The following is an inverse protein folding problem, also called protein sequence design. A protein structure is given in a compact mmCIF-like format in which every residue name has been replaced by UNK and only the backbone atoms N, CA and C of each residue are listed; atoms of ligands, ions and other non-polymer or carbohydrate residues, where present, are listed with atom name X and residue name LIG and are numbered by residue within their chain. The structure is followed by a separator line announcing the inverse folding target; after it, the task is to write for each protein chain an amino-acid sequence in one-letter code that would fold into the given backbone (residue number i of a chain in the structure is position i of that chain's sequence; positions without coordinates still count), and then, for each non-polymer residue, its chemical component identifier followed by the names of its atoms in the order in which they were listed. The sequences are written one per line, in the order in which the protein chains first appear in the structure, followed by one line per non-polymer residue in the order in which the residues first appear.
data_IF_955518907037
#
_entry.id   IF_955518907037
#
_cell.length_a   1.000
_cell.length_b   1.000
_cell.length_c   1.000
_cell.angle_alpha   90.00
_cell.angle_beta   90.00
_cell.angle_gamma   90.00
#
_symmetry.space_group_name_H-M   'P 1'
#
loop_
_entity.id
_entity.type
_entity.pdbx_description
1 polymer ?
#
# COMPACT_ATOMS: atom_id res chain seq x y z
N UNK A 1 -9.26 1.87 1.70
CA UNK A 1 -7.81 2.34 2.05
C UNK A 1 -6.91 2.85 1.05
N UNK A 2 -6.83 2.22 -0.06
CA UNK A 2 -6.44 2.83 -1.37
C UNK A 2 -6.40 4.42 -2.20
N UNK A 3 -7.39 4.42 -1.75
CA UNK A 3 -8.39 5.41 -2.20
C UNK A 3 -8.61 6.64 -1.80
N UNK A 4 -8.40 6.36 -0.42
CA UNK A 4 -8.13 7.38 0.68
C UNK A 4 -6.71 7.68 0.53
N UNK A 5 -5.50 6.77 0.45
CA UNK A 5 -4.51 7.32 0.48
C UNK A 5 -3.92 7.87 -0.99
N UNK A 6 -4.34 7.68 -2.01
CA UNK A 6 -4.42 8.41 -3.25
C UNK A 6 -4.57 9.98 -3.34
N UNK A 7 -5.96 10.10 -2.35
CA UNK A 7 -6.40 11.40 -2.41
C UNK A 7 -5.71 12.46 -0.78
N UNK A 8 -5.08 11.32 0.00
CA UNK A 8 -4.73 12.52 1.24
C UNK A 8 -3.29 12.85 0.44
N UNK A 9 -2.20 11.80 -0.54
CA UNK A 9 -1.08 12.38 -1.09
C UNK A 9 -1.35 13.32 -1.89
N UNK A 10 -2.68 13.49 -2.37
CA UNK A 10 -2.88 14.20 -3.62
C UNK A 10 -3.10 16.06 -2.85
N UNK A 11 -4.07 15.96 -1.64
CA UNK A 11 -3.78 16.77 -0.93
C UNK A 11 -2.69 17.66 -0.34
N UNK A 12 -2.14 16.59 0.14
CA UNK A 12 -0.88 16.98 0.48
C UNK A 12 0.06 17.79 -0.47
N UNK A 13 0.54 16.84 -1.51
CA UNK A 13 0.98 17.71 -2.52
C UNK A 13 0.96 19.23 -3.05
N UNK A 14 -0.88 19.50 -3.07
CA UNK A 14 -1.06 20.71 -3.38
C UNK A 14 -1.28 21.46 -2.37
N UNK A 15 -0.85 21.58 -1.47
CA UNK A 15 -1.02 22.54 0.01
C UNK A 15 0.49 22.62 -0.05
N UNK A 16 1.44 21.49 -0.38
CA UNK A 16 2.60 22.19 -0.07
C UNK A 16 3.42 23.00 -1.66
N UNK A 17 2.78 22.28 -2.60
CA UNK A 17 3.32 23.33 -3.97
C UNK A 17 2.70 24.50 -3.51
N UNK A 18 1.56 25.07 -3.22
CA UNK A 18 1.20 26.53 -2.96
C UNK A 18 1.40 27.21 -1.79
N UNK A 19 2.29 26.42 -0.96
CA UNK A 19 3.11 27.27 0.10
C UNK A 19 4.79 27.42 0.07
N UNK A 20 4.77 27.28 -1.39
CA UNK A 20 6.61 26.87 -1.72
C UNK A 20 7.20 26.20 -0.70
N UNK A 21 6.52 25.11 0.36
CA UNK A 21 7.15 24.75 0.96
C UNK A 21 7.80 22.97 0.90
N UNK A 22 7.91 22.95 -0.63
CA UNK A 22 8.68 21.56 -1.76
C UNK A 22 9.50 22.15 -1.75
N UNK A 23 10.54 21.74 -2.23
CA UNK A 23 11.87 21.72 -3.16
C UNK A 23 11.37 20.73 -4.01
N UNK A 24 11.67 21.14 -5.77
CA UNK A 24 10.84 20.56 -6.67
C UNK A 24 11.41 19.12 -6.75
N UNK A 25 12.62 18.32 -6.18
CA UNK A 25 12.49 16.74 -6.00
C UNK A 25 11.55 16.33 -5.16
N UNK A 26 11.08 17.22 -4.22
CA UNK A 26 10.11 16.53 -3.14
C UNK A 26 8.44 16.63 -4.11
N UNK A 27 8.51 17.69 -4.88
CA UNK A 27 6.97 17.40 -5.71
C UNK A 27 7.20 16.59 -6.98
N UNK A 28 8.50 16.00 -6.85
CA UNK A 28 8.86 14.98 -8.10
C UNK A 28 8.32 13.65 -7.67
N UNK A 29 9.21 13.01 -6.91
CA UNK A 29 8.99 11.88 -5.73
C UNK A 29 7.39 12.08 -5.50
N UNK A 30 6.30 12.59 -5.40
CA UNK A 30 5.42 12.34 -4.47
C UNK A 30 4.17 12.20 -5.73
N UNK A 31 4.47 12.50 -6.96
CA UNK A 31 3.85 12.69 -8.13
C UNK A 31 4.70 11.54 -8.77
N UNK A 32 5.44 10.76 -8.46
CA UNK A 32 6.07 9.46 -9.25
C UNK A 32 5.53 8.27 -8.82
N UNK A 33 5.28 8.51 -7.21
CA UNK A 33 4.72 7.81 -5.85
C UNK A 33 2.93 7.79 -6.49
N UNK A 34 2.20 8.71 -6.85
CA UNK A 34 0.75 8.68 -7.55
C UNK A 34 0.70 8.21 -8.03
N UNK A 35 1.75 8.18 -9.82
CA UNK A 35 1.59 7.22 -10.41
C UNK A 35 1.53 5.98 -10.97
N UNK A 36 2.65 5.80 -10.12
CA UNK A 36 3.00 4.11 -9.45
C UNK A 36 1.78 3.64 -8.57
N UNK A 37 1.07 4.23 -7.89
CA UNK A 37 0.33 3.55 -7.13
C UNK A 37 -1.18 3.16 -8.28
N UNK A 38 -1.13 4.78 -8.89
CA UNK A 38 -2.22 4.16 -10.12
C UNK A 38 -2.20 3.16 -11.27
N UNK A 39 -0.79 3.28 -11.43
CA UNK A 39 -0.47 1.82 -12.61
C UNK A 39 -0.63 0.64 -11.67
N UNK A 40 -0.45 0.34 -10.55
CA UNK A 40 -0.72 -0.60 -10.23
C UNK A 40 -1.69 -1.15 -10.16
N UNK A 41 -2.68 0.26 -9.42
CA UNK A 41 -4.19 -0.15 -9.30
C UNK A 41 -4.86 -0.58 -10.09
N UNK A 42 -4.76 0.51 -11.56
CA UNK A 42 -5.10 -0.37 -12.66
C UNK A 42 -4.95 -1.76 -13.05
N UNK A 43 -3.93 -2.00 -13.63
CA UNK A 43 -3.16 -3.52 -13.41
C UNK A 43 -3.84 -4.42 -12.86
N UNK A 44 -3.83 -4.24 -11.21
CA UNK A 44 -4.85 -5.18 -10.49
C UNK A 44 -6.15 -5.26 -10.95
N UNK A 45 -6.70 -3.92 -11.30
CA UNK A 45 -8.33 -3.97 -11.50
C UNK A 45 -8.35 -4.99 -13.22
N UNK A 46 -7.48 -4.79 -14.58
CA UNK A 46 -7.33 -5.34 -15.02
C UNK A 46 -7.11 -7.04 -15.06
N UNK A 47 -5.95 -7.45 -14.06
CA UNK A 47 -6.09 -8.77 -13.82
C UNK A 47 -7.42 -9.04 -13.25
N UNK A 48 -8.42 -8.47 -12.54
CA UNK A 48 -9.43 -8.87 -11.46
C UNK A 48 -10.63 -9.05 -12.63
N UNK A 49 -10.07 -7.70 -13.80
CA UNK A 49 -11.21 -8.41 -14.67
C UNK A 49 -11.20 -9.29 -15.63
N UNK A 50 -9.92 -9.23 -16.29
CA UNK A 50 -9.77 -10.27 -16.85
C UNK A 50 -9.61 -12.12 -16.22
N UNK A 51 -10.01 -11.68 -14.73
CA UNK A 51 -10.25 -12.93 -14.08
C UNK A 51 -11.47 -14.19 -14.37
N UNK A 52 -12.34 -13.80 -15.33
CA UNK A 52 -13.59 -14.53 -15.61
C UNK A 52 -13.27 -15.91 -16.06
N UNK A 53 -12.08 -16.40 -15.94
CA UNK A 53 -11.79 -17.62 -16.50
C UNK A 53 -10.14 -18.16 -15.06
N UNK A 54 -10.84 -18.57 -14.31
CA UNK A 54 -10.12 -19.74 -13.36
C UNK A 54 -8.94 -19.46 -13.15
N UNK A 55 -8.03 -19.23 -13.46
CA UNK A 55 -6.49 -19.25 -12.95
C UNK A 55 -5.57 -18.08 -11.67
N UNK A 56 -6.96 -17.60 -11.11
CA UNK A 56 -6.49 -16.71 -10.16
C UNK A 56 -6.62 -17.37 -8.67
N UNK A 57 -7.19 -18.07 -8.21
CA UNK A 57 -7.45 -18.95 -7.12
C UNK A 57 -6.01 -18.66 -6.41
N UNK A 58 -4.70 -19.06 -6.93
CA UNK A 58 -3.61 -19.45 -7.16
C UNK A 58 -2.92 -18.05 -6.10
N UNK A 59 -2.82 -17.15 -6.96
CA UNK A 59 -2.23 -15.62 -6.63
C UNK A 59 -2.71 -14.94 -5.52
N UNK A 60 -4.01 -15.34 -5.01
CA UNK A 60 -4.46 -14.48 -4.08
C UNK A 60 -4.45 -16.10 -2.66
N UNK A 61 -3.27 -16.95 -2.66
CA UNK A 61 -3.55 -18.01 -1.55
C UNK A 61 -2.01 -17.42 -0.94
N UNK A 62 -1.20 -17.16 -1.69
CA UNK A 62 0.39 -17.35 -1.39
C UNK A 62 0.43 -15.57 -0.37
N UNK A 63 -0.07 -14.62 -1.02
CA UNK A 63 -0.21 -13.57 0.08
C UNK A 63 -1.18 -13.51 1.11
N UNK A 64 -2.15 -14.24 1.23
CA UNK A 64 -2.93 -14.37 2.01
C UNK A 64 -1.88 -15.59 3.61
N UNK A 65 -1.71 -16.80 3.05
CA UNK A 65 -0.75 -17.43 3.44
C UNK A 65 0.33 -16.88 4.34
N UNK A 66 1.21 -15.84 3.96
CA UNK A 66 2.38 -14.81 4.24
C UNK A 66 1.50 -14.11 5.45
N UNK A 67 0.08 -13.48 5.44
CA UNK A 67 -0.20 -12.18 5.61
C UNK A 67 -0.43 -13.52 7.24
N UNK A 68 -1.24 -14.26 7.61
CA UNK A 68 -1.46 -15.31 8.32
C UNK A 68 -0.47 -15.54 8.90
N UNK A 69 1.22 -15.88 8.88
CA UNK A 69 1.74 -16.19 9.63
C UNK A 69 2.82 -15.00 10.23
N UNK A 70 2.34 -13.68 9.40
CA UNK A 70 3.21 -12.30 9.93
C UNK A 70 2.34 -11.78 11.09
N UNK A 71 1.16 -12.46 11.15
CA UNK A 71 -0.02 -12.07 12.24
C UNK A 71 0.39 -13.08 13.50
N UNK A 72 0.70 -14.28 13.30
CA UNK A 72 1.08 -15.16 14.37
C UNK A 72 2.44 -14.62 14.97
N UNK A 73 3.33 -14.47 13.97
CA UNK A 73 4.75 -14.09 14.36
C UNK A 73 4.47 -12.36 15.29
N UNK A 74 3.30 -11.09 14.31
CA UNK A 74 3.18 -10.16 15.49
C UNK A 74 2.53 -10.35 16.90
N UNK A 75 2.19 -11.67 17.19
CA UNK A 75 1.43 -11.81 18.48
C UNK A 75 2.38 -12.58 18.95
N UNK A 76 3.34 -13.13 18.74
CA UNK A 76 4.49 -14.31 19.70
C UNK A 76 5.48 -12.59 19.72
N UNK A 77 5.42 -11.62 18.95
CA UNK A 77 6.54 -10.77 19.26
C UNK A 77 5.71 -9.86 20.37
N UNK A 78 4.84 -9.17 20.31
CA UNK A 78 3.50 -8.70 20.99
C UNK A 78 4.00 -9.28 22.38
N UNK A 79 3.93 -10.81 22.92
CA UNK A 79 3.89 -11.46 23.91
C UNK A 79 4.97 -11.16 24.81
N UNK A 80 6.29 -11.59 23.73
CA UNK A 80 7.64 -11.25 24.57
C UNK A 80 8.34 -10.15 24.90
N UNK A 81 7.38 -8.98 24.05
CA UNK A 81 7.53 -7.69 24.79
C UNK A 81 7.38 -7.07 25.94
N UNK A 82 5.71 -7.94 25.95
CA UNK A 82 4.73 -7.91 27.90
C UNK A 82 5.49 -8.52 28.91
N UNK A 83 6.42 -9.81 28.13
CA UNK A 83 6.98 -10.59 29.14
C UNK A 83 8.38 -10.13 29.67
N UNK A 84 9.18 -9.26 28.56
CA UNK A 84 10.36 -8.29 29.13
C UNK A 84 10.22 -6.85 29.64
N UNK A 85 8.97 -6.28 29.86
CA UNK A 85 8.35 -5.31 30.11
C UNK A 85 8.22 -5.74 31.93
N UNK A 86 8.39 -6.71 32.12
CA UNK A 86 7.73 -7.39 33.99
C UNK A 86 8.78 -7.25 34.13
#
# INVERSE_FOLDING_TARGET
ITASVLEAATKVLGFSIRSKNLRDTHVKVLRDASAAITAGNTLMAQRMASSEFGENQDILEEPRAENMQLRTMQGVLAKMMEEMEK
#
